data_IF_145730440998
#
_entry.id   IF_145730440998
#
_cell.length_a   1.000
_cell.length_b   1.000
_cell.length_c   1.000
_cell.angle_alpha   90.00
_cell.angle_beta   90.00
_cell.angle_gamma   90.00
#
_symmetry.space_group_name_H-M   'P 1'
#
loop_
_entity.id
_entity.type
_entity.pdbx_description
1 polymer ?
#
# COMPACT_ATOMS: atom_id res chain seq x y z
N UNK A 1 -69.52 25.22 43.51
CA UNK A 1 -70.87 25.82 41.95
C UNK A 1 -70.39 26.54 40.97
N UNK A 2 -70.29 26.63 39.54
CA UNK A 2 -70.33 25.58 39.01
C UNK A 2 -69.14 26.12 37.64
N UNK A 3 -69.15 25.30 36.79
CA UNK A 3 -68.36 24.65 35.74
C UNK A 3 -68.22 25.78 34.39
N UNK A 4 -67.03 25.70 33.58
CA UNK A 4 -66.02 26.00 32.27
C UNK A 4 -67.33 26.11 31.37
N UNK A 5 -67.15 26.78 30.06
CA UNK A 5 -65.76 26.25 29.29
C UNK A 5 -65.15 27.09 28.18
N UNK A 6 -64.07 26.95 27.95
CA UNK A 6 -63.15 27.62 26.82
C UNK A 6 -63.49 27.04 25.42
N UNK A 7 -63.20 28.03 24.98
CA UNK A 7 -63.11 27.91 23.33
C UNK A 7 -62.05 28.56 22.34
N UNK A 8 -60.82 29.12 22.88
CA UNK A 8 -59.80 28.47 21.17
C UNK A 8 -59.95 28.70 20.51
N UNK A 9 -60.26 29.68 19.22
CA UNK A 9 -58.88 30.01 18.03
C UNK A 9 -57.50 30.56 18.20
N UNK A 10 -56.48 29.92 18.15
CA UNK A 10 -54.78 30.11 18.09
C UNK A 10 -54.80 30.57 16.44
N UNK A 11 -54.75 32.08 16.63
CA UNK A 11 -54.30 32.07 14.93
C UNK A 11 -52.88 32.00 14.98
N UNK A 12 -52.15 30.63 14.32
CA UNK A 12 -50.50 30.64 14.40
C UNK A 12 -50.15 31.53 13.14
N UNK A 13 -49.83 33.24 13.80
CA UNK A 13 -48.36 33.25 12.87
C UNK A 13 -47.19 32.26 12.62
N UNK A 14 -47.15 31.73 11.30
CA UNK A 14 -45.92 30.83 10.90
C UNK A 14 -44.87 32.61 10.37
N UNK A 15 -44.24 32.36 11.19
CA UNK A 15 -42.50 33.25 10.86
C UNK A 15 -41.81 32.07 10.36
N UNK A 16 -41.87 32.48 9.01
CA UNK A 16 -41.22 31.62 8.35
C UNK A 16 -39.66 32.08 7.98
N UNK A 17 -38.36 31.42 9.03
CA UNK A 17 -37.14 31.99 9.32
C UNK A 17 -36.65 30.95 8.08
N UNK A 18 -36.32 31.47 6.93
CA UNK A 18 -35.58 31.21 5.87
C UNK A 18 -34.28 31.38 6.33
N UNK A 19 -33.59 30.03 6.97
CA UNK A 19 -32.23 30.19 7.45
C UNK A 19 -31.64 29.74 5.93
N UNK A 20 -31.02 30.90 5.64
CA UNK A 20 -29.89 30.68 3.81
C UNK A 20 -28.89 29.99 4.84
N UNK A 21 -28.90 28.58 4.07
CA UNK A 21 -27.75 27.62 4.72
C UNK A 21 -26.86 28.21 3.53
N UNK A 22 -25.51 29.24 4.12
CA UNK A 22 -24.52 29.67 3.66
C UNK A 22 -24.05 28.19 3.34
N UNK A 23 -23.93 27.72 1.73
CA UNK A 23 -22.98 26.61 2.22
C UNK A 23 -21.53 27.23 1.66
N UNK A 24 -21.31 27.38 2.73
CA UNK A 24 -19.56 27.36 2.79
C UNK A 24 -18.59 26.22 2.92
N UNK A 25 -18.56 26.53 1.56
CA UNK A 25 -17.64 25.14 0.75
C UNK A 25 -16.60 25.78 1.53
N UNK A 26 -16.04 24.98 2.63
CA UNK A 26 -14.79 24.69 3.52
C UNK A 26 -14.35 24.66 2.26
N UNK A 27 -13.02 25.14 1.94
CA UNK A 27 -11.88 24.93 0.90
C UNK A 27 -11.69 23.78 1.93
N UNK A 28 -11.43 22.67 0.76
CA UNK A 28 -10.61 21.35 1.33
C UNK A 28 -9.45 21.89 1.68
N UNK A 29 -8.83 21.79 2.94
CA UNK A 29 -7.21 22.70 3.18
C UNK A 29 -6.36 21.49 2.72
N UNK A 30 -5.63 21.74 1.76
CA UNK A 30 -4.55 20.18 0.99
C UNK A 30 -4.31 19.94 2.15
N UNK A 31 -4.24 18.30 2.48
CA UNK A 31 -3.59 17.51 3.55
C UNK A 31 -1.94 17.85 3.73
N UNK A 32 -1.35 18.79 4.77
CA UNK A 32 -0.40 19.04 5.18
C UNK A 32 0.69 17.97 4.55
N UNK A 33 1.66 18.69 3.40
CA UNK A 33 2.18 18.02 2.33
C UNK A 33 3.57 17.65 3.41
N UNK A 34 4.07 16.04 3.51
CA UNK A 34 4.59 15.35 4.04
C UNK A 34 6.12 15.83 3.55
N UNK A 35 6.97 16.82 4.44
CA UNK A 35 8.50 16.95 4.66
C UNK A 35 9.22 16.18 4.92
N UNK A 36 10.30 16.34 5.23
CA UNK A 36 11.56 15.56 6.12
C UNK A 36 12.28 14.60 5.16
N UNK A 37 12.83 13.62 5.82
CA UNK A 37 13.75 12.92 5.54
C UNK A 37 13.46 11.66 5.81
N UNK A 38 13.01 10.32 5.09
CA UNK A 38 12.43 9.14 5.09
C UNK A 38 13.96 8.36 4.84
N UNK A 39 13.81 7.37 5.24
CA UNK A 39 14.90 6.22 5.27
C UNK A 39 13.71 4.73 4.71
N UNK A 40 14.41 3.77 3.93
CA UNK A 40 13.97 2.70 3.74
C UNK A 40 14.90 1.71 4.33
N UNK A 41 13.68 0.65 4.75
CA UNK A 41 14.13 -0.35 5.95
C UNK A 41 13.37 -1.44 5.39
N UNK A 42 14.62 -2.67 5.74
CA UNK A 42 14.27 -3.78 5.36
C UNK A 42 13.46 -4.54 6.66
N UNK A 43 12.47 -4.82 6.70
CA UNK A 43 11.37 -5.49 7.30
C UNK A 43 12.36 -6.56 8.36
N UNK A 44 12.85 -7.51 7.37
CA UNK A 44 13.29 -8.81 7.81
C UNK A 44 15.53 -8.62 8.86
N UNK A 45 15.62 -7.15 8.21
CA UNK A 45 16.75 -6.35 8.72
C UNK A 45 16.27 -5.88 10.40
N UNK A 46 14.81 -5.15 10.29
CA UNK A 46 15.10 -4.96 11.36
C UNK A 46 13.97 -5.54 12.62
N UNK A 47 13.30 -6.68 12.16
CA UNK A 47 12.48 -7.72 13.08
C UNK A 47 14.26 -8.34 13.74
N UNK A 48 15.04 -8.43 12.63
CA UNK A 48 16.04 -9.26 13.26
C UNK A 48 17.29 -8.73 14.59
N UNK A 49 17.25 -7.47 14.67
CA UNK A 49 17.67 -6.35 15.78
C UNK A 49 17.17 -5.12 16.13
N UNK A 50 15.88 -5.59 16.59
CA UNK A 50 15.16 -4.51 16.99
C UNK A 50 15.62 -3.40 17.88
N UNK A 51 17.04 -3.46 18.85
CA UNK A 51 17.35 -2.52 19.56
C UNK A 51 18.17 -1.90 18.47
N UNK A 52 19.11 -2.70 17.35
CA UNK A 52 19.77 -1.46 16.61
C UNK A 52 18.79 -0.52 15.83
N UNK A 53 17.75 -1.56 15.56
CA UNK A 53 17.02 -0.71 14.45
C UNK A 53 16.58 0.32 15.24
N UNK A 54 16.03 0.34 16.89
CA UNK A 54 15.64 1.59 17.39
C UNK A 54 16.53 2.54 17.53
N UNK A 55 17.98 2.46 18.02
CA UNK A 55 18.77 3.00 18.03
C UNK A 55 19.14 3.61 16.82
N UNK A 56 19.31 2.82 15.80
CA UNK A 56 20.08 3.64 14.29
C UNK A 56 18.34 5.23 13.90
N UNK A 57 17.24 4.66 14.56
CA UNK A 57 16.31 5.96 13.81
C UNK A 57 16.45 6.55 14.90
N UNK A 58 16.44 6.57 16.16
CA UNK A 58 16.78 7.48 16.82
C UNK A 58 17.78 8.62 17.25
N UNK A 59 18.99 7.28 16.31
CA UNK A 59 20.54 8.55 16.08
C UNK A 59 20.04 9.41 15.29
N UNK A 60 19.39 9.80 14.08
CA UNK A 60 18.94 10.53 13.50
C UNK A 60 17.44 11.63 13.25
N UNK A 61 17.90 12.84 14.29
CA UNK A 61 17.07 13.58 14.36
C UNK A 61 16.61 14.35 13.29
N UNK A 62 17.03 14.06 12.03
CA UNK A 62 16.33 14.45 10.94
C UNK A 62 15.51 13.65 9.97
N UNK A 63 15.27 12.67 10.83
CA UNK A 63 13.84 11.39 10.08
C UNK A 63 12.85 11.93 10.15
N UNK A 64 11.80 12.09 9.50
CA UNK A 64 10.21 12.12 9.41
C UNK A 64 9.74 11.30 9.40
N UNK A 65 10.25 9.82 8.82
CA UNK A 65 9.51 8.64 8.82
C UNK A 65 10.49 7.65 8.16
N UNK A 66 9.88 6.30 8.51
CA UNK A 66 10.53 5.21 7.50
C UNK A 66 9.68 4.42 6.53
N UNK A 67 10.12 4.37 6.06
CA UNK A 67 9.62 3.55 4.21
C UNK A 67 10.09 1.99 4.57
N UNK A 68 9.22 1.16 5.13
CA UNK A 68 9.20 -0.23 5.32
C UNK A 68 8.83 -1.01 4.80
N UNK A 69 10.25 -1.77 4.14
CA UNK A 69 9.69 -3.02 2.99
C UNK A 69 10.21 -4.44 3.36
N UNK A 70 9.21 -5.36 2.67
CA UNK A 70 8.83 -6.66 3.01
C UNK A 70 8.60 -7.18 1.47
N UNK A 71 9.24 -8.32 1.23
CA UNK A 71 8.84 -9.43 0.31
C UNK A 71 7.42 -9.72 0.14
N UNK A 72 6.43 -10.20 -0.76
CA UNK A 72 5.51 -10.64 -0.58
C UNK A 72 6.04 -12.40 0.02
N UNK A 73 6.82 -13.32 -0.54
CA UNK A 73 7.51 -14.39 -0.14
C UNK A 73 7.67 -14.48 1.42
N UNK A 74 7.90 -13.35 2.06
CA UNK A 74 8.45 -13.42 3.68
C UNK A 74 6.99 -13.37 4.32
N UNK A 75 6.38 -13.15 3.89
CA UNK A 75 4.92 -13.18 4.60
C UNK A 75 4.13 -13.82 4.58
N UNK A 76 3.49 -14.76 3.22
CA UNK A 76 2.63 -15.19 2.69
C UNK A 76 3.28 -16.76 2.25
N UNK A 77 3.61 -17.54 3.01
CA UNK A 77 4.17 -18.73 2.47
C UNK A 77 3.02 -19.56 2.35
N UNK A 78 2.05 -19.72 2.32
CA UNK A 78 0.49 -20.61 2.55
C UNK A 78 -0.15 -19.39 1.64
N UNK A 79 -1.26 -19.83 0.47
CA UNK A 79 -2.47 -19.51 0.49
C UNK A 79 -3.22 -19.05 1.75
N UNK A 80 -3.59 -17.68 1.35
CA UNK A 80 -4.11 -16.99 2.42
C UNK A 80 -3.70 -16.53 4.21
N UNK A 81 -2.76 -16.96 4.35
CA UNK A 81 -2.37 -17.15 5.48
C UNK A 81 -0.90 -16.32 5.73
N UNK A 82 -1.24 -14.86 5.67
CA UNK A 82 0.04 -14.19 5.66
C UNK A 82 0.36 -14.56 7.67
N UNK A 83 1.55 -14.84 7.70
CA UNK A 83 2.33 -14.15 8.92
C UNK A 83 2.91 -12.85 9.09
N UNK A 84 2.33 -11.53 9.42
CA UNK A 84 2.58 -10.29 9.91
C UNK A 84 3.75 -9.76 11.37
N UNK A 85 3.84 -11.20 12.35
CA UNK A 85 4.44 -10.87 13.20
C UNK A 85 6.56 -10.04 13.06
N UNK A 86 6.93 -10.22 11.99
CA UNK A 86 7.89 -9.18 11.69
C UNK A 86 7.63 -8.03 11.14
N UNK A 87 6.56 -7.40 10.69
CA UNK A 87 5.92 -5.99 10.46
C UNK A 87 5.63 -5.77 11.88
N UNK A 88 4.77 -6.33 12.83
CA UNK A 88 4.06 -6.07 13.79
C UNK A 88 5.65 -5.11 14.79
N UNK A 89 6.37 -6.51 15.19
CA UNK A 89 7.53 -5.91 16.11
C UNK A 89 8.05 -4.58 15.16
N UNK A 90 8.19 -4.68 14.23
CA UNK A 90 8.79 -3.27 13.76
C UNK A 90 7.86 -2.27 14.03
N UNK A 91 7.12 -2.43 13.69
CA UNK A 91 5.43 -1.01 13.91
C UNK A 91 5.59 -1.00 15.34
N UNK A 92 5.95 -1.86 16.28
CA UNK A 92 6.09 -2.10 17.55
C UNK A 92 6.98 -0.54 18.04
N UNK A 93 8.26 -0.79 17.67
CA UNK A 93 9.34 0.00 18.02
C UNK A 93 8.83 1.28 17.41
N UNK A 94 8.38 1.24 16.03
CA UNK A 94 8.38 3.19 16.16
C UNK A 94 6.76 3.57 16.36
N UNK A 95 5.71 3.09 16.74
CA UNK A 95 5.33 3.37 17.74
C UNK A 95 5.85 4.16 19.09
N UNK A 96 6.66 3.23 19.92
CA UNK A 96 7.40 3.11 20.95
C UNK A 96 8.09 4.98 20.67
N UNK A 97 8.47 5.16 19.72
CA UNK A 97 8.93 6.74 19.29
C UNK A 97 8.84 7.30 19.20
N UNK A 98 7.53 7.23 18.01
CA UNK A 98 6.76 8.22 17.92
C UNK A 98 6.76 8.36 16.32
N UNK A 99 7.40 7.53 15.59
CA UNK A 99 8.06 7.78 14.61
C UNK A 99 6.90 6.97 13.39
N UNK A 100 6.24 7.89 12.52
CA UNK A 100 5.73 7.65 11.15
C UNK A 100 6.35 6.67 10.42
N UNK A 101 5.41 6.01 9.74
CA UNK A 101 6.26 5.04 8.66
C UNK A 101 5.02 4.57 7.19
N UNK A 102 5.48 4.17 6.31
CA UNK A 102 4.58 3.83 4.68
C UNK A 102 5.24 2.34 4.62
N UNK A 103 4.07 1.52 4.34
CA UNK A 103 4.35 0.67 3.89
C UNK A 103 4.66 0.00 2.89
N UNK A 104 5.84 -1.03 2.36
CA UNK A 104 5.74 -1.02 0.94
C UNK A 104 6.31 -2.78 0.69
N UNK A 105 5.15 -3.87 0.20
CA UNK A 105 4.28 -4.90 -0.01
C UNK A 105 5.24 -5.13 -1.64
N UNK A 106 6.73 -5.97 -1.86
CA UNK A 106 7.24 -6.11 -2.70
C UNK A 106 6.60 -7.41 -3.64
N UNK A 107 6.06 -7.49 -4.31
CA UNK A 107 5.64 -8.85 -5.08
C UNK A 107 7.14 -8.78 -6.25
N UNK A 108 7.04 -9.43 -7.59
CA UNK A 108 8.07 -9.58 -8.71
C UNK A 108 8.94 -11.02 -8.28
N UNK A 109 10.10 -10.58 -7.89
CA UNK A 109 10.88 -11.75 -7.71
C UNK A 109 10.30 -12.60 -6.16
N UNK A 110 9.91 -11.12 -5.54
CA UNK A 110 9.36 -12.13 -4.36
C UNK A 110 7.97 -12.51 -4.10
N UNK A 111 7.25 -12.93 -5.47
CA UNK A 111 5.98 -13.50 -5.33
C UNK A 111 6.37 -15.19 -4.73
N UNK A 112 5.43 -15.59 -3.85
CA UNK A 112 5.03 -16.33 -3.03
C UNK A 112 4.82 -17.72 -4.11
N UNK A 113 5.54 -18.94 -3.83
CA UNK A 113 6.29 -19.88 -4.41
C UNK A 113 4.50 -21.01 -4.81
N UNK A 114 3.68 -20.51 -3.66
CA UNK A 114 2.63 -20.87 -4.05
C UNK A 114 1.58 -20.83 -4.91
N UNK A 115 2.14 -19.24 -5.52
CA UNK A 115 1.35 -18.79 -6.52
C UNK A 115 1.33 -19.45 -7.89
N UNK A 116 2.59 -19.25 -8.24
CA UNK A 116 3.23 -20.38 -9.64
C UNK A 116 2.59 -21.71 -9.00
N UNK A 117 2.56 -22.61 -8.32
CA UNK A 117 1.89 -23.90 -7.99
C UNK A 117 0.44 -24.10 -8.47
N UNK A 118 -0.20 -22.40 -8.00
CA UNK A 118 -1.47 -22.88 -8.77
C UNK A 118 -1.69 -22.39 -9.74
N UNK A 119 -0.70 -22.29 -10.74
CA UNK A 119 -1.04 -22.00 -12.32
C UNK A 119 -0.72 -20.76 -12.48
N UNK A 120 -0.57 -19.80 -11.58
CA UNK A 120 -0.18 -18.06 -12.71
C UNK A 120 0.92 -18.07 -13.00
N UNK A 121 0.52 -17.23 -14.13
CA UNK A 121 1.56 -17.71 -15.65
C UNK A 121 3.01 -16.86 -14.96
N UNK A 122 3.69 -16.70 -15.55
CA UNK A 122 5.40 -16.33 -15.22
C UNK A 122 6.33 -15.99 -16.40
N UNK A 123 7.13 -15.29 -15.74
CA UNK A 123 8.53 -15.57 -16.86
C UNK A 123 10.01 -15.42 -16.39
N UNK A 124 10.66 -16.04 -16.96
CA UNK A 124 12.04 -15.89 -16.31
C UNK A 124 13.19 -15.31 -16.83
N UNK A 125 13.74 -14.48 -16.22
CA UNK A 125 14.83 -13.67 -16.79
C UNK A 125 16.56 -13.74 -16.18
N UNK A 126 16.78 -12.76 -16.37
CA UNK A 126 18.25 -12.81 -15.34
C UNK A 126 18.54 -11.81 -14.78
N UNK A 127 18.95 -11.47 -13.33
CA UNK A 127 19.14 -10.18 -13.08
C UNK A 127 20.99 -9.47 -13.37
N UNK A 128 20.58 -8.17 -13.99
CA UNK A 128 21.31 -7.97 -14.93
C UNK A 128 22.15 -6.16 -14.19
N UNK A 129 21.66 -6.56 -12.96
CA UNK A 129 22.50 -5.37 -12.28
C UNK A 129 23.89 -6.01 -11.61
N UNK A 130 25.29 -5.45 -12.04
CA UNK A 130 26.39 -6.31 -12.12
C UNK A 130 26.77 -6.43 -9.93
N UNK A 131 26.44 -4.63 -9.41
CA UNK A 131 26.33 -4.40 -8.19
C UNK A 131 25.93 -5.69 -7.49
N UNK A 132 24.92 -6.74 -7.71
CA UNK A 132 24.23 -7.20 -6.30
C UNK A 132 24.98 -8.49 -6.71
N UNK A 133 24.87 -9.45 -5.57
CA UNK A 133 25.90 -10.71 -5.44
C UNK A 133 25.25 -11.86 -6.16
N UNK A 134 23.63 -11.60 -6.80
CA UNK A 134 23.23 -12.81 -7.42
C UNK A 134 23.18 -12.02 -9.12
N UNK A 135 24.33 -11.08 -9.28
CA UNK A 135 24.02 -10.71 -10.75
C UNK A 135 24.50 -12.46 -11.79
N UNK A 136 23.58 -12.17 -12.86
CA UNK A 136 23.26 -13.07 -13.69
C UNK A 136 22.68 -14.25 -13.38
N UNK A 137 21.98 -14.39 -12.15
CA UNK A 137 20.90 -15.35 -11.94
C UNK A 137 19.59 -15.14 -12.61
N UNK A 138 19.18 -16.74 -13.04
CA UNK A 138 18.14 -16.71 -13.42
C UNK A 138 17.14 -16.47 -12.55
N UNK A 139 15.89 -15.64 -12.46
CA UNK A 139 14.61 -15.59 -12.00
C UNK A 139 13.41 -15.26 -12.09
N UNK A 140 12.42 -15.89 -11.74
CA UNK A 140 10.75 -16.03 -12.20
C UNK A 140 10.21 -14.80 -11.26
N UNK A 141 9.29 -14.73 -12.36
CA UNK A 141 8.40 -13.33 -11.75
C UNK A 141 6.88 -14.04 -12.53
N UNK A 142 5.89 -12.70 -11.95
CA UNK A 142 4.52 -13.22 -12.73
C UNK A 142 4.37 -12.18 -13.49
N UNK A 143 3.38 -13.07 -14.46
CA UNK A 143 2.54 -12.20 -15.48
C UNK A 143 1.87 -11.27 -14.72
N UNK A 144 2.02 -9.97 -14.55
CA UNK A 144 1.42 -9.07 -13.70
C UNK A 144 -0.47 -8.95 -13.93
N UNK A 145 -0.72 -9.40 -15.28
CA UNK A 145 -2.22 -9.34 -15.70
C UNK A 145 -2.56 -10.76 -15.21
N UNK A 146 -2.33 -11.78 -14.65
CA UNK A 146 -2.61 -12.95 -14.79
C UNK A 146 -3.99 -13.05 -13.88
N UNK A 147 -4.86 -13.51 -13.75
CA UNK A 147 -5.79 -13.71 -13.11
C UNK A 147 -5.35 -14.94 -11.64
N UNK A 148 -4.62 -15.42 -11.78
CA UNK A 148 -4.54 -16.42 -10.00
C UNK A 148 -3.27 -15.65 -9.50
N UNK A 149 -2.16 -14.64 -9.89
CA UNK A 149 -1.45 -13.65 -9.38
C UNK A 149 -2.30 -12.88 -8.59
N UNK A 150 -3.40 -11.86 -9.56
CA UNK A 150 -4.14 -11.11 -9.41
C UNK A 150 -4.66 -11.12 -8.21
N UNK A 151 -5.23 -12.32 -8.13
CA UNK A 151 -6.47 -12.96 -7.11
C UNK A 151 -5.69 -12.89 -6.16
N UNK A 152 -4.03 -13.51 -5.27
CA UNK A 152 -4.11 -13.92 -4.32
C UNK A 152 -2.82 -12.70 -3.92
N UNK A 153 -2.66 -11.48 -5.10
CA UNK A 153 -1.87 -10.47 -4.43
C UNK A 153 -2.83 -9.27 -3.72
N UNK A 154 -4.52 -9.24 -4.79
CA UNK A 154 -5.54 -8.50 -3.93
C UNK A 154 -5.76 -9.03 -2.37
N UNK A 155 -6.13 -10.31 -2.45
CA UNK A 155 -5.91 -10.64 -1.10
C UNK A 155 -5.23 -10.08 -0.36
N UNK A 156 -3.72 -10.29 -0.52
CA UNK A 156 -2.30 -10.04 0.67
C UNK A 156 -2.74 -8.31 0.73
N UNK A 157 -3.00 -8.01 0.12
CA UNK A 157 -3.05 -5.99 0.42
C UNK A 157 -4.42 -5.67 1.01
N UNK A 158 -6.01 -6.25 0.96
CA UNK A 158 -6.54 -6.23 1.61
C UNK A 158 -6.08 -6.56 3.07
N UNK A 159 -5.41 -7.91 3.45
CA UNK A 159 -5.50 -8.61 4.90
C UNK A 159 -4.50 -7.38 5.71
N UNK A 160 -3.46 -6.76 4.63
CA UNK A 160 -2.23 -5.71 5.00
C UNK A 160 -3.31 -4.10 5.58
N UNK A 161 -4.69 -3.94 4.33
CA UNK A 161 -5.13 -2.93 5.09
C UNK A 161 -5.91 -3.39 6.24
N UNK A 162 -6.98 -4.36 6.00
CA UNK A 162 -7.41 -4.71 7.53
C UNK A 162 -6.74 -4.37 8.92
N UNK A 163 -5.11 -4.47 8.69
CA UNK A 163 -4.55 -4.74 9.98
C UNK A 163 -3.71 -3.89 10.27
N UNK A 164 -3.44 -2.77 9.11
CA UNK A 164 -2.60 -1.35 9.34
C UNK A 164 -3.09 -0.33 8.97
N UNK A 165 -4.06 -0.23 7.76
CA UNK A 165 -4.88 1.13 7.71
C UNK A 165 -5.71 2.17 8.75
N UNK A 166 -5.73 1.33 9.73
CA UNK A 166 -6.27 1.97 11.26
C UNK A 166 -4.67 2.97 11.99
N UNK A 167 -4.15 2.14 11.61
CA UNK A 167 -2.63 2.58 12.51
C UNK A 167 -2.24 4.51 12.25
N UNK A 168 -2.40 5.13 13.11
CA UNK A 168 -1.98 6.73 13.13
C UNK A 168 -1.09 6.69 12.43
N UNK A 169 0.05 6.06 12.89
CA UNK A 169 1.42 5.99 12.57
C UNK A 169 1.73 5.72 10.75
N UNK A 170 0.67 4.65 10.20
CA UNK A 170 0.55 4.76 8.93
C UNK A 170 0.41 5.44 8.41
N UNK A 171 1.26 5.89 7.72
CA UNK A 171 0.94 7.28 6.79
C UNK A 171 0.43 7.32 5.34
N UNK A 172 1.11 6.21 4.98
CA UNK A 172 1.24 6.09 3.15
C UNK A 172 1.99 4.19 3.03
N UNK A 173 1.33 4.46 1.53
CA UNK A 173 1.68 2.79 1.50
C UNK A 173 2.15 3.16 -0.33
N UNK A 174 3.07 2.42 -0.33
CA UNK A 174 3.93 1.89 -1.69
C UNK A 174 2.76 1.55 -2.86
N UNK A 175 2.45 2.22 -4.42
CA UNK A 175 1.54 1.59 -5.28
C UNK A 175 2.90 0.37 -6.13
N UNK A 176 2.68 -0.86 -5.34
CA UNK A 176 3.76 -1.88 -5.83
C UNK A 176 2.40 -2.72 -6.85
N UNK A 177 2.69 -3.59 -7.60
CA UNK A 177 1.73 -4.72 -8.34
C UNK A 177 2.22 -5.45 -10.05
N UNK A 178 3.18 -4.02 -10.54
CA UNK A 178 3.82 -4.73 -11.38
C UNK A 178 5.69 -4.03 -11.55
N UNK A 179 6.49 -5.26 -10.36
CA UNK A 179 8.33 -5.16 -10.56
C UNK A 179 8.66 -6.30 -10.79
N UNK A 180 9.98 -5.82 -10.75
CA UNK A 180 11.15 -6.77 -11.25
C UNK A 180 11.74 -6.92 -9.96
N UNK A 181 12.64 -6.82 -9.48
CA UNK A 181 13.63 -6.52 -8.10
C UNK A 181 13.45 -5.48 -7.20
N UNK A 182 12.95 -4.36 -7.22
CA UNK A 182 12.52 -3.21 -6.40
C UNK A 182 10.99 -3.35 -6.20
N UNK A 183 10.65 -2.18 -5.41
CA UNK A 183 9.75 -1.78 -5.42
C UNK A 183 9.24 -0.94 -6.33
N UNK A 184 10.20 -0.16 -7.35
CA UNK A 184 10.24 0.36 -8.41
C UNK A 184 9.53 0.04 -9.96
N UNK A 185 8.66 0.75 -10.44
CA UNK A 185 7.82 0.64 -11.15
C UNK A 185 8.61 0.31 -12.42
N UNK A 186 8.58 -0.83 -12.31
CA UNK A 186 9.77 -1.61 -13.84
C UNK A 186 9.46 -3.09 -13.82
N UNK A 187 8.96 -3.81 -15.23
CA UNK A 187 9.03 -4.75 -15.63
C UNK A 187 10.93 -5.12 -15.80
N UNK A 188 11.15 -6.83 -15.96
CA UNK A 188 12.28 -6.66 -17.02
C UNK A 188 12.51 -6.41 -18.37
N UNK A 189 13.54 -5.35 -18.53
CA UNK A 189 13.68 -4.31 -19.59
C UNK A 189 15.10 -4.78 -20.71
N UNK A 190 15.87 -5.97 -20.20
CA UNK A 190 16.19 -6.27 -21.76
C UNK A 190 15.39 -6.02 -23.09
N UNK A 191 16.27 -6.35 -23.76
CA UNK A 191 15.58 -6.31 -25.17
C UNK A 191 14.81 -8.55 -25.59
N UNK A 192 15.48 -9.29 -24.92
CA UNK A 192 15.26 -10.34 -24.62
C UNK A 192 13.24 -10.68 -24.09
N UNK A 193 13.98 -10.09 -22.78
CA UNK A 193 12.73 -9.80 -22.02
C UNK A 193 11.65 -8.75 -22.25
N UNK A 194 11.94 -7.87 -23.42
CA UNK A 194 10.93 -6.97 -24.11
C UNK A 194 10.01 -8.16 -24.88
N UNK A 195 10.82 -8.49 -25.84
CA UNK A 195 10.43 -9.41 -26.85
C UNK A 195 9.36 -10.33 -26.50
N UNK A 196 9.07 -11.34 -25.04
CA UNK A 196 8.15 -11.70 -24.39
C UNK A 196 7.74 -11.29 -23.74
N UNK A 197 7.61 -9.91 -23.34
CA UNK A 197 6.15 -9.18 -23.47
C UNK A 197 5.34 -8.84 -24.37
N UNK A 198 5.95 -8.48 -25.43
CA UNK A 198 5.18 -8.46 -26.71
C UNK A 198 4.48 -9.47 -27.46
N UNK A 199 4.88 -10.82 -27.06
CA UNK A 199 4.46 -12.43 -27.64
C UNK A 199 3.38 -12.12 -26.87
N UNK A 200 3.14 -11.40 -25.73
CA UNK A 200 1.65 -11.87 -25.16
C UNK A 200 0.81 -10.66 -25.57
N UNK A 201 0.97 -9.90 -26.52
CA UNK A 201 0.12 -8.88 -27.42
C UNK A 201 0.15 -7.48 -26.98
N UNK A 202 -0.79 -6.95 -27.00
CA UNK A 202 -0.58 -5.29 -26.34
C UNK A 202 -0.55 -5.15 -24.92
N UNK A 203 0.72 -5.77 -24.29
CA UNK A 203 1.07 -5.95 -22.93
C UNK A 203 1.20 -4.18 -22.30
N UNK A 204 1.33 -3.05 -23.08
CA UNK A 204 1.01 -1.48 -22.57
C UNK A 204 0.08 -1.58 -22.32
N UNK A 205 -1.17 -1.34 -22.69
CA UNK A 205 -2.30 -1.54 -22.27
C UNK A 205 -2.44 -2.26 -21.29
N UNK A 206 -2.68 -3.84 -21.16
CA UNK A 206 -2.84 -4.77 -19.90
C UNK A 206 -1.80 -4.18 -18.49
N UNK A 207 -1.00 -3.45 -18.87
CA UNK A 207 0.06 -2.88 -17.87
C UNK A 207 -0.55 -1.86 -17.16
N UNK A 208 -0.94 -0.95 -18.53
CA UNK A 208 -1.27 0.37 -17.94
C UNK A 208 -3.03 0.14 -16.74
N UNK A 209 -3.90 -1.22 -17.44
CA UNK A 209 -5.34 -1.56 -16.85
C UNK A 209 -4.78 -1.99 -15.26
N UNK A 210 -3.29 -2.81 -15.12
CA UNK A 210 -2.72 -3.64 -13.81
C UNK A 210 -2.75 -2.34 -13.03
N UNK A 211 -2.04 -1.24 -13.28
CA UNK A 211 -1.73 -0.23 -12.51
C UNK A 211 -2.58 0.82 -12.13
N UNK A 212 -3.97 0.84 -13.10
CA UNK A 212 -5.45 1.86 -12.91
C UNK A 212 -6.26 0.46 -11.32
N UNK A 213 -6.33 -0.76 -12.18
CA UNK A 213 -6.64 -1.57 -10.96
C UNK A 213 -5.84 -1.27 -9.75
N UNK A 214 -4.64 -1.55 -9.36
CA UNK A 214 -3.79 -2.02 -8.17
C UNK A 214 -3.93 -0.33 -7.28
N UNK A 215 -3.72 0.64 -8.08
CA UNK A 215 -4.02 2.27 -7.59
C UNK A 215 -5.67 2.11 -6.60
N UNK A 216 -6.80 1.83 -7.63
CA UNK A 216 -8.00 1.70 -6.90
C UNK A 216 -8.20 0.34 -5.24
N UNK A 217 -7.31 -0.94 -5.75
CA UNK A 217 -7.04 -1.44 -4.67
C UNK A 217 -6.39 -1.27 -3.39
N UNK A 218 -5.06 -0.56 -3.69
CA UNK A 218 -4.37 -0.12 -2.40
C UNK A 218 -5.02 1.08 -1.68
N UNK A 219 -5.77 2.15 -2.23
CA UNK A 219 -7.03 3.06 -2.10
C UNK A 219 -7.78 2.70 -1.66
N UNK A 220 -8.76 1.43 -1.69
CA UNK A 220 -9.39 0.31 -1.23
C UNK A 220 -8.77 0.42 0.18
N UNK A 221 -7.44 -0.49 0.40
CA UNK A 221 -7.43 -1.19 1.22
C UNK A 221 -6.82 -0.38 2.09
N UNK A 222 -6.12 1.20 2.10
CA UNK A 222 -5.62 2.02 2.59
C UNK A 222 -6.74 3.73 2.46
N UNK A 223 -7.80 3.78 2.74
CA UNK A 223 -8.50 4.92 2.46
C UNK A 223 -8.07 6.61 2.80
N UNK A 224 -7.17 6.24 3.77
CA UNK A 224 -6.37 7.72 4.72
C UNK A 224 -5.32 8.39 4.31
N UNK A 225 -4.49 7.13 3.84
CA UNK A 225 -3.06 7.06 3.46
C UNK A 225 -2.68 7.60 2.07
N UNK A 226 -1.23 8.04 2.09
CA UNK A 226 -0.95 8.45 0.74
C UNK A 226 -0.90 7.10 0.12
N UNK A 227 -0.76 7.27 -1.58
CA UNK A 227 -0.59 6.19 -1.97
C UNK A 227 0.61 7.23 -2.57
N UNK A 228 1.77 6.05 -2.62
CA UNK A 228 3.23 6.28 -3.35
C UNK A 228 3.50 5.56 -4.44
N UNK A 229 4.23 6.24 -5.35
CA UNK A 229 5.24 5.40 -6.62
C UNK A 229 6.01 6.03 -6.82
N UNK A 230 6.98 4.67 -6.93
CA UNK A 230 8.68 4.08 -6.92
C UNK A 230 8.81 4.38 -8.51
N UNK A 231 9.49 5.46 -8.88
CA UNK A 231 10.44 5.35 -10.66
C UNK A 231 11.73 4.65 -10.26
N UNK A 232 11.65 4.20 -11.87
CA UNK A 232 13.36 3.81 -12.27
C UNK A 232 13.72 4.45 -13.12
#
# INVERSE_FOLDING_TARGET
MRQRKASKTLRACLCCLAIAATDQVFAEQEPPKRTGLWVTQKISESAANLAGFEAAIRGNPHLAGVCLTVGWKEIETEPGKPDFSSIDKTVTVLHRIGMKYELALKPGVDTPAYVFRQGAQSLQTSITNPHRANFGETVTIPVPWDPIYQRNFSRVIAQLGERYAADPLCVGVVLTCANFMSKEMHLPKTPADRAKWQEMGDYGTKLLDVYKKYTDEWAKAFPKQQISLHLS
#
